data_IF_005261504399
#
_entry.id   IF_005261504399
#
_cell.length_a   1.000
_cell.length_b   1.000
_cell.length_c   1.000
_cell.angle_alpha   90.00
_cell.angle_beta   90.00
_cell.angle_gamma   90.00
#
_symmetry.space_group_name_H-M   'P 1'
#
loop_
_entity.id
_entity.type
_entity.pdbx_description
1 polymer ?
#
# COMPACT_ATOMS: atom_id res chain seq x y z
N UNK A 1 -17.63 -82.25 -3.48
CA UNK A 1 -16.77 -82.73 -2.49
C UNK A 1 -15.48 -81.87 -2.15
N UNK A 2 -15.50 -81.54 -1.01
CA UNK A 2 -14.31 -80.77 -0.18
C UNK A 2 -14.31 -79.67 -0.84
N UNK A 3 -15.01 -78.38 0.28
CA UNK A 3 -14.10 -77.87 1.55
C UNK A 3 -12.89 -77.42 0.75
N UNK A 4 -12.18 -76.22 1.05
CA UNK A 4 -12.65 -74.60 2.06
C UNK A 4 -12.29 -73.40 2.04
N UNK A 5 -11.98 -72.44 2.44
CA UNK A 5 -11.76 -71.53 3.05
C UNK A 5 -10.79 -70.52 1.88
N UNK A 6 -10.97 -69.05 2.11
CA UNK A 6 -11.37 -67.89 3.50
C UNK A 6 -12.63 -67.42 3.26
N UNK A 7 -13.08 -66.66 4.27
CA UNK A 7 -14.13 -65.13 4.51
C UNK A 7 -12.97 -63.80 4.65
N UNK A 8 -13.52 -62.80 4.42
CA UNK A 8 -13.54 -61.56 5.04
C UNK A 8 -14.25 -60.56 4.87
N UNK A 9 -15.51 -60.27 5.77
CA UNK A 9 -16.61 -58.82 5.25
C UNK A 9 -15.65 -57.94 6.12
N UNK A 10 -15.47 -56.67 5.70
CA UNK A 10 -15.07 -55.67 6.29
C UNK A 10 -15.84 -54.26 5.93
N UNK A 11 -16.72 -53.91 6.73
CA UNK A 11 -17.44 -52.45 6.01
C UNK A 11 -16.41 -51.48 6.21
N UNK A 12 -16.40 -50.43 5.24
CA UNK A 12 -16.17 -49.50 5.28
C UNK A 12 -16.76 -48.23 5.65
N UNK A 13 -16.65 -47.70 7.09
CA UNK A 13 -17.47 -46.57 7.22
C UNK A 13 -16.42 -44.93 7.26
N UNK A 14 -17.06 -44.09 6.98
CA UNK A 14 -16.76 -42.99 6.84
C UNK A 14 -15.65 -42.60 7.99
N UNK A 15 -14.71 -41.80 7.34
CA UNK A 15 -14.24 -40.99 8.70
C UNK A 15 -13.61 -39.47 7.35
N UNK A 16 -14.36 -38.59 6.67
CA UNK A 16 -13.71 -37.40 6.21
C UNK A 16 -13.50 -36.48 7.61
N UNK A 17 -12.10 -36.76 7.89
CA UNK A 17 -11.24 -36.14 8.46
C UNK A 17 -11.12 -34.59 8.01
N UNK A 18 -12.33 -33.77 9.09
CA UNK A 18 -11.76 -31.68 9.51
C UNK A 18 -11.04 -31.75 9.36
N UNK A 19 -9.87 -31.46 8.61
CA UNK A 19 -8.84 -30.37 8.72
C UNK A 19 -9.12 -29.43 9.48
N UNK A 20 -9.70 -29.01 10.51
CA UNK A 20 -9.37 -28.00 11.12
C UNK A 20 -7.90 -28.21 11.82
N UNK A 21 -6.64 -27.62 10.81
CA UNK A 21 -5.33 -27.25 11.27
C UNK A 21 -5.25 -26.11 12.01
N UNK A 22 -4.75 -26.56 13.44
CA UNK A 22 -4.25 -25.64 14.20
C UNK A 22 -3.51 -24.22 12.98
N UNK A 23 -3.38 -22.99 13.07
CA UNK A 23 -2.79 -22.46 12.12
C UNK A 23 -1.63 -22.43 13.28
N UNK A 24 -0.35 -22.34 12.84
CA UNK A 24 0.79 -22.51 13.65
C UNK A 24 1.81 -20.83 13.75
N UNK A 25 2.27 -20.67 14.95
CA UNK A 25 2.75 -19.66 15.46
C UNK A 25 3.42 -19.18 13.99
N UNK A 26 3.51 -19.72 13.25
CA UNK A 26 4.77 -19.33 12.20
C UNK A 26 4.03 -18.61 11.09
N UNK A 27 2.47 -19.28 10.72
CA UNK A 27 1.69 -18.25 10.29
C UNK A 27 1.54 -16.07 10.40
N UNK A 28 1.48 -16.39 11.72
CA UNK A 28 0.97 -15.04 12.31
C UNK A 28 2.38 -14.54 12.29
N UNK A 29 3.76 -15.21 12.48
CA UNK A 29 5.03 -14.41 11.96
C UNK A 29 5.39 -14.34 10.58
N UNK A 30 4.41 -14.95 9.74
CA UNK A 30 4.61 -14.77 8.18
C UNK A 30 3.95 -13.58 7.82
N UNK A 31 2.89 -13.51 8.65
CA UNK A 31 1.56 -12.17 8.54
C UNK A 31 2.33 -11.08 9.33
N UNK A 32 2.45 -10.95 10.19
CA UNK A 32 3.58 -9.57 10.57
C UNK A 32 4.80 -9.14 9.95
N UNK A 33 5.10 -10.13 9.22
CA UNK A 33 6.46 -9.80 8.55
C UNK A 33 6.11 -9.26 7.10
N UNK A 34 4.98 -9.91 6.53
CA UNK A 34 4.30 -9.61 5.55
C UNK A 34 3.77 -7.90 5.70
N UNK A 35 2.80 -7.73 7.19
CA UNK A 35 2.79 -6.11 7.37
C UNK A 35 3.52 -4.72 7.31
N UNK A 36 5.18 -5.86 7.84
CA UNK A 36 5.93 -4.83 8.02
C UNK A 36 6.76 -4.12 6.42
N UNK A 37 6.82 -5.44 5.36
CA UNK A 37 6.70 -5.19 3.81
C UNK A 37 5.94 -4.18 3.24
N UNK A 38 4.52 -4.62 3.39
CA UNK A 38 3.90 -3.85 2.87
C UNK A 38 4.23 -2.31 3.51
N UNK A 39 4.13 -2.35 5.05
CA UNK A 39 4.29 -0.64 5.40
C UNK A 39 5.81 -0.19 4.73
N UNK A 40 6.83 -1.10 4.20
CA UNK A 40 7.83 -0.44 3.71
C UNK A 40 7.32 0.11 1.78
N UNK A 41 6.62 -0.60 1.54
CA UNK A 41 6.28 -0.56 0.30
C UNK A 41 5.26 1.01 0.24
N UNK A 42 4.22 1.13 1.25
CA UNK A 42 3.38 2.17 1.50
C UNK A 42 4.39 3.37 1.74
N UNK A 43 5.33 2.69 2.51
CA UNK A 43 6.30 4.63 2.69
C UNK A 43 6.85 5.06 1.35
N UNK A 44 7.74 3.69 0.60
CA UNK A 44 8.21 4.23 -0.82
C UNK A 44 7.07 4.74 -1.74
N UNK A 45 6.10 4.42 -1.59
CA UNK A 45 4.72 4.94 -2.70
C UNK A 45 4.45 6.58 -2.34
N UNK A 46 4.71 7.10 -0.75
CA UNK A 46 4.37 7.84 -0.68
C UNK A 46 5.64 8.95 -1.03
N UNK A 47 6.62 8.52 -0.93
CA UNK A 47 8.17 9.31 -1.28
C UNK A 47 7.53 9.70 -2.80
N UNK A 48 7.29 8.37 -4.12
CA UNK A 48 7.19 8.67 -5.43
C UNK A 48 5.56 9.66 -6.07
N UNK A 49 4.78 9.45 -4.87
CA UNK A 49 3.62 10.39 -4.66
C UNK A 49 3.94 11.98 -4.34
N UNK A 50 5.12 12.19 -3.83
CA UNK A 50 5.26 13.90 -3.48
C UNK A 50 5.97 13.92 -4.59
N UNK A 51 7.26 13.05 -5.10
CA UNK A 51 8.07 14.01 -6.25
C UNK A 51 6.94 14.13 -7.38
N UNK A 52 5.96 13.16 -7.50
CA UNK A 52 5.53 13.33 -9.17
C UNK A 52 4.67 14.38 -9.00
N UNK A 53 4.45 15.06 -7.70
CA UNK A 53 3.73 15.84 -7.72
C UNK A 53 4.02 17.35 -7.64
N UNK A 54 5.50 17.49 -7.12
CA UNK A 54 6.59 18.29 -7.17
C UNK A 54 6.43 18.30 -8.60
N UNK A 55 6.91 17.34 -9.71
CA UNK A 55 7.77 17.35 -11.09
C UNK A 55 6.53 18.00 -11.34
N UNK A 56 5.25 17.45 -11.36
CA UNK A 56 3.53 18.37 -11.85
C UNK A 56 3.72 19.60 -12.20
N UNK A 57 3.49 20.67 -10.94
CA UNK A 57 3.39 21.47 -10.71
C UNK A 57 4.60 22.14 -11.45
N UNK A 58 6.06 21.73 -11.04
CA UNK A 58 7.17 22.09 -11.83
C UNK A 58 6.84 22.58 -13.44
N UNK A 59 6.60 21.65 -13.70
CA UNK A 59 6.21 21.68 -15.57
C UNK A 59 5.22 22.57 -15.31
N UNK A 60 4.38 22.51 -14.76
CA UNK A 60 3.11 23.35 -15.07
C UNK A 60 3.77 24.73 -14.93
N UNK A 61 4.75 25.33 -13.70
CA UNK A 61 4.90 26.69 -13.50
C UNK A 61 5.86 26.91 -15.40
N UNK A 62 6.94 25.77 -15.80
CA UNK A 62 7.89 26.37 -17.07
C UNK A 62 6.92 26.51 -18.51
N UNK A 63 5.76 25.57 -18.33
CA UNK A 63 4.69 25.59 -19.51
C UNK A 63 3.89 26.92 -19.38
N UNK A 64 4.07 27.39 -17.87
CA UNK A 64 3.04 28.91 -17.74
C UNK A 64 4.23 30.23 -17.91
N UNK A 65 5.17 30.19 -17.35
CA UNK A 65 6.33 31.02 -17.70
C UNK A 65 6.71 31.46 -19.02
N UNK A 66 6.63 30.83 -19.87
CA UNK A 66 6.66 30.78 -21.68
C UNK A 66 5.25 31.41 -22.34
N UNK A 67 4.13 31.41 -21.50
CA UNK A 67 2.73 31.90 -22.16
C UNK A 67 2.80 33.73 -21.31
N UNK A 68 2.80 33.92 -20.13
CA UNK A 68 2.50 34.14 -19.16
C UNK A 68 3.68 34.88 -18.20
N UNK A 69 4.02 36.30 -17.83
CA UNK A 69 4.88 36.98 -17.28
C UNK A 69 4.57 36.04 -15.55
N UNK A 70 5.22 35.08 -15.44
CA UNK A 70 4.47 34.61 -13.87
C UNK A 70 5.14 35.54 -13.13
N UNK A 71 3.84 35.71 -11.77
CA UNK A 71 4.21 36.48 -11.00
C UNK A 71 4.24 35.15 -9.63
N UNK A 72 4.98 36.22 -8.46
CA UNK A 72 4.69 35.78 -7.03
C UNK A 72 3.93 34.87 -6.66
N UNK A 73 2.42 35.37 -7.18
CA UNK A 73 1.31 35.21 -6.56
C UNK A 73 0.97 33.61 -7.61
N UNK A 74 1.29 33.48 -8.86
CA UNK A 74 1.01 32.53 -9.30
C UNK A 74 1.83 31.11 -9.00
N UNK A 75 3.03 31.50 -8.75
CA UNK A 75 3.82 30.60 -7.79
C UNK A 75 3.32 29.93 -6.99
N UNK A 76 2.66 30.54 -5.89
CA UNK A 76 2.59 30.74 -4.27
C UNK A 76 0.67 29.52 -4.75
N UNK A 77 0.53 29.99 -5.74
CA UNK A 77 -1.37 29.04 -5.93
C UNK A 77 -0.99 27.55 -6.44
N UNK A 78 0.19 27.26 -7.58
CA UNK A 78 0.62 26.14 -7.28
C UNK A 78 1.78 25.18 -6.13
N UNK A 79 2.33 26.31 -5.34
CA UNK A 79 3.00 25.94 -4.24
C UNK A 79 2.38 25.53 -2.57
N UNK A 80 1.53 26.43 -2.20
CA UNK A 80 0.49 26.37 -1.32
C UNK A 80 -0.05 25.24 -1.01
N UNK A 81 -1.21 24.67 -2.12
CA UNK A 81 -1.33 23.43 -2.31
C UNK A 81 -0.50 22.15 -2.30
N UNK A 82 0.51 22.26 -2.54
CA UNK A 82 1.25 21.10 -3.05
C UNK A 82 2.32 21.13 -1.04
N UNK A 83 2.43 22.31 -0.50
CA UNK A 83 2.96 21.92 1.13
C UNK A 83 1.71 21.59 1.87
N UNK A 84 0.12 21.73 1.59
CA UNK A 84 -0.80 20.77 2.04
C UNK A 84 -0.60 19.77 1.86
N UNK A 85 -0.32 18.95 0.61
CA UNK A 85 -0.29 17.82 0.75
C UNK A 85 0.92 16.84 1.21
N UNK A 86 2.16 17.94 1.06
CA UNK A 86 3.34 17.35 1.66
C UNK A 86 3.34 17.33 3.11
N UNK A 87 1.89 18.18 4.13
CA UNK A 87 2.32 17.83 5.20
C UNK A 87 1.07 16.65 5.25
N UNK A 88 0.12 16.13 4.84
CA UNK A 88 -0.85 14.96 5.34
C UNK A 88 -0.23 13.86 4.74
N UNK A 89 0.48 13.88 3.54
CA UNK A 89 1.95 12.74 3.30
C UNK A 89 2.49 12.81 4.26
N UNK A 90 2.97 13.43 5.21
CA UNK A 90 4.31 13.21 6.18
C UNK A 90 3.22 12.49 7.67
N UNK A 91 2.16 13.06 7.69
CA UNK A 91 1.07 12.72 8.92
C UNK A 91 0.71 10.98 8.27
N UNK A 92 0.98 10.60 7.22
CA UNK A 92 0.41 9.44 6.14
C UNK A 92 1.59 8.58 6.47
N UNK A 93 3.01 8.99 6.51
CA UNK A 93 4.66 8.16 6.89
C UNK A 93 4.67 7.73 8.41
N UNK A 94 3.89 9.13 8.94
CA UNK A 94 3.86 8.82 10.79
C UNK A 94 2.79 7.51 10.86
N UNK A 95 1.57 7.29 10.24
CA UNK A 95 0.74 6.80 10.63
C UNK A 95 1.16 5.48 9.91
N UNK A 96 1.68 5.19 8.58
CA UNK A 96 2.23 3.98 8.32
C UNK A 96 3.90 3.66 9.15
N UNK A 97 4.22 4.20 9.89
CA UNK A 97 5.55 3.67 10.26
C UNK A 97 4.87 3.00 11.88
N UNK A 98 3.68 3.59 12.47
CA UNK A 98 2.97 3.25 13.62
C UNK A 98 2.27 2.04 13.47
N UNK A 99 1.77 1.61 11.90
CA UNK A 99 1.30 0.42 11.66
C UNK A 99 2.31 -0.65 11.01
N UNK A 100 3.41 0.01 10.98
CA UNK A 100 4.66 -1.52 10.99
C UNK A 100 5.13 -1.90 12.20
N UNK A 101 4.91 -0.85 13.33
CA UNK A 101 5.62 -1.15 14.31
C UNK A 101 4.79 -2.30 15.12
N UNK A 102 3.15 -1.41 14.94
CA UNK A 102 2.07 -2.56 15.39
C UNK A 102 1.81 -3.93 15.27
N UNK A 103 2.90 -4.32 14.29
CA UNK A 103 2.57 -5.37 13.26
C UNK A 103 4.17 -5.93 13.76
N UNK A 104 5.68 -5.29 13.93
CA UNK A 104 6.30 -5.96 14.25
C UNK A 104 5.90 -6.44 16.12
N UNK A 105 5.09 -5.59 16.69
CA UNK A 105 4.73 -6.27 17.86
C UNK A 105 3.62 -7.22 18.30
N UNK A 106 2.83 -7.21 17.27
CA UNK A 106 2.24 -8.75 17.03
C UNK A 106 2.32 -9.78 16.58
N UNK A 107 3.97 -9.33 15.85
CA UNK A 107 4.84 -10.94 15.73
C UNK A 107 5.17 -11.25 17.30
N UNK A 108 5.58 -10.43 18.24
CA UNK A 108 6.26 -10.39 19.62
C UNK A 108 5.15 -11.03 20.30
N UNK A 109 4.01 -10.47 20.24
CA UNK A 109 3.02 -11.21 20.95
C UNK A 109 2.85 -12.73 20.52
N UNK A 110 3.24 -13.23 19.24
CA UNK A 110 2.56 -14.53 18.64
C UNK A 110 4.27 -15.43 18.80
N UNK A 111 5.02 -14.67 19.03
CA UNK A 111 6.22 -15.50 19.91
C UNK A 111 6.36 -15.49 21.34
N UNK A 112 6.68 -16.75 22.30
CA UNK A 112 6.10 -17.09 23.21
C UNK A 112 7.14 -15.81 24.84
N UNK A 113 7.45 -15.34 23.87
CA UNK A 113 9.38 -14.56 24.88
C UNK A 113 9.24 -13.23 25.37
N UNK A 114 8.42 -12.66 25.39
CA UNK A 114 8.13 -11.08 26.14
C UNK A 114 6.38 -10.66 26.32
N UNK A 115 5.39 -11.67 26.35
CA UNK A 115 3.74 -11.27 26.34
C UNK A 115 3.48 -9.43 26.93
N UNK A 116 4.28 -9.25 27.88
CA UNK A 116 3.58 -8.08 29.02
C UNK A 116 4.15 -6.48 28.46
N UNK A 117 5.75 -6.97 27.65
CA UNK A 117 5.98 -5.64 27.78
C UNK A 117 5.58 -5.37 26.32
N UNK A 118 5.32 -5.84 25.07
CA UNK A 118 4.97 -6.33 23.86
C UNK A 118 3.23 -5.63 24.53
N UNK A 119 2.46 -6.11 25.08
CA UNK A 119 1.14 -5.59 25.66
C UNK A 119 0.96 -3.93 25.83
N UNK A 120 2.23 -3.78 26.69
CA UNK A 120 2.37 -1.84 27.24
C UNK A 120 2.44 -1.62 25.83
N UNK A 121 3.47 -1.52 24.92
CA UNK A 121 4.01 -0.71 23.88
C UNK A 121 2.78 -0.74 22.51
N UNK A 122 2.02 -1.77 22.55
CA UNK A 122 1.04 -1.73 21.51
C UNK A 122 -0.11 -0.82 21.85
N UNK A 123 -0.34 -0.34 23.35
CA UNK A 123 -1.37 0.41 23.78
C UNK A 123 -0.81 1.85 23.40
N UNK A 124 0.10 1.72 23.38
CA UNK A 124 0.89 3.49 23.17
C UNK A 124 0.87 3.61 21.69
N UNK A 125 1.17 2.67 20.94
CA UNK A 125 1.27 2.54 19.12
C UNK A 125 -0.24 2.70 18.93
N UNK A 126 -1.45 1.99 19.62
CA UNK A 126 -2.81 1.89 18.93
C UNK A 126 -2.99 3.26 19.06
N UNK A 127 -2.73 3.89 20.66
CA UNK A 127 -3.39 5.23 20.83
C UNK A 127 -2.94 6.44 19.91
N UNK A 128 -1.53 5.98 19.86
CA UNK A 128 -1.02 6.84 18.04
C UNK A 128 -1.55 6.98 17.61
N UNK A 129 -1.55 5.51 16.73
CA UNK A 129 -2.50 5.16 15.42
C UNK A 129 -3.77 6.47 15.46
N UNK A 130 -4.44 6.09 16.46
CA UNK A 130 -6.41 6.26 16.21
C UNK A 130 -5.89 8.31 16.77
N UNK A 131 -4.71 8.77 17.24
CA UNK A 131 -4.61 9.86 16.74
C UNK A 131 -4.30 11.08 15.92
N UNK A 132 -3.58 10.41 15.05
CA UNK A 132 -3.30 10.64 13.75
C UNK A 132 -4.38 10.11 12.92
N UNK A 133 -4.90 9.24 13.05
CA UNK A 133 -5.66 8.42 11.94
C UNK A 133 -6.89 9.61 11.72
N UNK A 134 -7.07 10.05 12.89
CA UNK A 134 -8.68 10.91 12.94
C UNK A 134 -7.57 12.62 12.76
N UNK A 135 -6.46 12.70 12.32
CA UNK A 135 -6.45 13.84 11.98
C UNK A 135 -6.44 13.74 10.25
N UNK A 136 -6.19 12.67 10.02
CA UNK A 136 -6.02 12.08 8.74
C UNK A 136 -7.61 11.90 8.18
N UNK A 137 -8.49 11.88 8.96
CA UNK A 137 -9.88 11.40 8.72
C UNK A 137 -10.35 12.89 7.87
N UNK A 138 -9.80 13.92 8.41
CA UNK A 138 -10.42 15.09 8.23
C UNK A 138 -9.51 15.91 6.91
N UNK A 139 -8.47 15.03 6.00
CA UNK A 139 -8.19 15.55 4.94
C UNK A 139 -8.63 15.19 3.66
N UNK A 140 -8.73 16.28 2.75
CA UNK A 140 -9.22 15.85 1.17
C UNK A 140 -8.69 15.00 0.74
N UNK A 141 -7.88 14.16 1.15
CA UNK A 141 -7.76 12.87 0.17
C UNK A 141 -8.67 11.49 0.67
N UNK A 142 -9.35 12.00 1.94
CA UNK A 142 -10.74 10.89 2.45
C UNK A 142 -12.01 11.80 0.86
N UNK A 143 -12.27 10.95 0.36
CA UNK A 143 -13.43 11.44 -0.88
C UNK A 143 -14.40 10.78 0.19
N UNK A 144 -14.60 9.41 0.47
CA UNK A 144 -15.56 8.93 1.43
C UNK A 144 -16.10 8.35 2.49
N UNK A 145 -16.18 9.26 3.16
CA UNK A 145 -16.30 9.23 4.86
C UNK A 145 -17.00 8.31 5.23
N UNK A 146 -18.23 7.95 4.53
CA UNK A 146 -19.35 6.61 5.04
C UNK A 146 -18.52 5.29 5.37
N UNK A 147 -17.26 5.36 4.40
CA UNK A 147 -16.86 3.23 4.62
C UNK A 147 -16.36 3.56 5.53
N UNK A 148 -15.87 4.63 6.52
CA UNK A 148 -15.42 4.52 8.11
C UNK A 148 -16.46 4.45 8.79
N UNK A 149 -17.63 4.37 8.93
CA UNK A 149 -18.72 4.88 9.77
C UNK A 149 -19.15 2.69 9.60
N UNK A 150 -18.85 1.81 8.40
CA UNK A 150 -19.54 1.03 8.48
C UNK A 150 -18.46 -0.30 8.99
N UNK A 151 -17.23 -0.02 9.68
CA UNK A 151 -16.66 -0.91 10.61
C UNK A 151 -16.94 -1.20 11.57
N UNK A 152 -17.27 -2.61 11.75
CA UNK A 152 -17.37 -3.40 12.76
C UNK A 152 -16.24 -4.26 13.54
N UNK A 153 -16.85 -4.71 14.91
CA UNK A 153 -15.73 -5.88 15.32
C UNK A 153 -15.61 -6.85 14.27
N UNK A 154 -14.40 -7.67 14.47
CA UNK A 154 -14.09 -9.03 13.29
C UNK A 154 -14.55 -9.93 14.45
N UNK A 155 -14.87 -11.36 14.15
CA UNK A 155 -14.76 -12.37 15.18
C UNK A 155 -13.61 -13.34 15.21
N UNK A 156 -12.73 -13.14 16.13
CA UNK A 156 -11.50 -13.74 16.03
C UNK A 156 -11.85 -14.92 16.27
N UNK A 157 -10.86 -15.89 15.12
CA UNK A 157 -10.36 -17.24 15.07
C UNK A 157 -10.57 -17.81 16.36
N UNK A 158 -10.90 -19.06 16.53
CA UNK A 158 -10.91 -19.79 17.82
C UNK A 158 -9.29 -20.39 17.50
N UNK A 159 -8.80 -20.40 16.83
CA UNK A 159 -7.48 -20.61 16.11
C UNK A 159 -6.43 -19.85 16.71
N UNK A 160 -6.64 -18.42 16.92
CA UNK A 160 -5.78 -17.89 17.67
C UNK A 160 -5.81 -17.74 19.36
N UNK A 161 -4.59 -18.01 20.05
CA UNK A 161 -4.99 -18.33 21.58
C UNK A 161 -4.18 -17.20 21.83
N UNK A 162 -4.11 -17.32 23.54
CA UNK A 162 -3.29 -16.27 24.66
C UNK A 162 -3.07 -14.75 24.31
N UNK A 163 -2.45 -14.22 24.54
CA UNK A 163 -2.20 -12.58 24.66
C UNK A 163 -2.17 -12.60 23.00
N UNK A 164 -1.81 -12.96 22.26
CA UNK A 164 -2.46 -12.65 20.36
C UNK A 164 -3.85 -12.29 20.26
N UNK A 165 -4.46 -13.61 20.83
CA UNK A 165 -6.15 -13.36 20.79
C UNK A 165 -6.69 -12.07 21.46
N UNK A 166 -6.03 -12.34 22.50
CA UNK A 166 -6.56 -11.14 23.50
C UNK A 166 -6.26 -9.23 23.41
N UNK A 167 -5.23 -9.58 22.07
CA UNK A 167 -4.99 -7.87 22.03
C UNK A 167 -5.94 -8.23 20.51
N UNK A 168 -6.22 -8.91 19.26
CA UNK A 168 -6.88 -8.88 18.37
C UNK A 168 -8.03 -8.50 18.43
N UNK A 169 -8.99 -9.45 20.20
CA UNK A 169 -10.13 -9.16 20.24
C UNK A 169 -10.31 -7.55 20.63
N UNK A 170 -9.27 -7.25 21.29
CA UNK A 170 -9.61 -5.84 22.01
C UNK A 170 -9.63 -4.51 20.63
N UNK A 171 -9.02 -4.67 19.80
CA UNK A 171 -8.36 -3.81 19.08
C UNK A 171 -9.02 -4.21 17.64
N UNK A 172 -9.47 -5.30 16.87
CA UNK A 172 -9.38 -5.69 15.44
C UNK A 172 -10.06 -4.29 14.92
N UNK A 173 -11.22 -3.84 15.96
CA UNK A 173 -12.09 -2.76 14.91
C UNK A 173 -11.06 -1.58 14.31
N UNK A 174 -10.31 -0.96 15.42
CA UNK A 174 -9.52 0.29 15.79
C UNK A 174 -8.39 -0.12 14.56
N UNK A 175 -7.84 -1.32 14.48
CA UNK A 175 -6.81 -1.28 13.21
C UNK A 175 -7.72 -1.52 12.06
N UNK A 176 -8.64 -2.36 11.55
CA UNK A 176 -9.13 -2.40 10.68
C UNK A 176 -9.75 -1.13 10.18
N UNK A 177 -10.20 0.36 11.06
CA UNK A 177 -10.50 2.06 11.02
C UNK A 177 -8.74 2.48 10.52
N UNK A 178 -7.83 1.65 11.03
CA UNK A 178 -6.53 2.74 10.76
C UNK A 178 -6.24 1.80 8.84
N UNK A 179 -6.23 0.57 9.45
CA UNK A 179 -6.22 0.19 7.35
C UNK A 179 -7.14 0.57 6.55
N UNK A 180 -8.29 0.94 6.95
CA UNK A 180 -9.29 1.70 6.03
C UNK A 180 -8.92 3.25 5.27
N UNK A 181 -8.70 3.65 6.35
CA UNK A 181 -7.95 5.26 6.22
C UNK A 181 -7.10 5.17 5.14
N UNK A 182 -6.05 4.03 5.45
CA UNK A 182 -4.81 3.84 4.56
C UNK A 182 -5.23 4.04 3.00
N UNK A 183 -5.95 2.68 3.10
CA UNK A 183 -6.84 2.31 1.69
C UNK A 183 -7.43 3.41 1.05
N UNK A 184 -8.44 4.36 1.65
CA UNK A 184 -8.56 5.30 0.94
C UNK A 184 -8.01 6.25 0.61
N UNK A 185 -6.64 6.21 1.10
CA UNK A 185 -5.80 7.41 0.81
C UNK A 185 -4.84 7.08 -0.18
N UNK A 186 -4.40 5.57 0.16
CA UNK A 186 -3.52 5.24 -0.94
C UNK A 186 -4.48 5.03 -2.55
N UNK A 187 -5.43 5.09 -2.78
CA UNK A 187 -6.77 5.18 -3.42
C UNK A 187 -6.60 6.30 -4.31
N UNK A 188 -6.57 7.37 -3.55
CA UNK A 188 -6.89 8.51 -4.00
C UNK A 188 -5.44 8.94 -4.27
N UNK A 189 -4.34 9.12 -3.72
CA UNK A 189 -3.04 9.03 -4.49
C UNK A 189 -2.33 8.36 -5.84
N UNK A 190 -3.08 7.03 -5.34
CA UNK A 190 -2.61 6.33 -7.04
C UNK A 190 -3.42 6.65 -8.29
N UNK A 191 -4.93 7.38 -8.21
CA UNK A 191 -5.37 8.09 -8.86
C UNK A 191 -4.70 9.44 -9.43
N UNK A 192 -4.29 10.16 -8.40
CA UNK A 192 -3.96 11.23 -8.67
C UNK A 192 -2.15 11.25 -9.55
N UNK A 193 -1.17 10.21 -8.96
CA UNK A 193 -0.21 9.57 -9.54
C UNK A 193 -0.67 10.00 -11.42
N UNK A 194 -1.71 9.09 -11.39
CA UNK A 194 -1.97 8.51 -12.93
C UNK A 194 -2.51 9.66 -13.24
N UNK A 195 -2.88 10.84 -12.81
CA UNK A 195 -3.54 12.18 -13.29
C UNK A 195 -1.91 13.00 -13.91
N UNK A 196 -0.66 13.16 -12.51
CA UNK A 196 -0.15 13.58 -12.17
C UNK A 196 0.59 13.10 -13.67
N UNK A 197 1.32 12.01 -13.58
CA UNK A 197 2.29 11.21 -14.20
C UNK A 197 2.10 11.37 -16.04
N UNK A 198 0.38 11.77 -16.52
CA UNK A 198 0.15 12.58 -17.67
C UNK A 198 0.50 13.49 -18.22
N UNK A 199 -0.06 14.62 -17.41
CA UNK A 199 0.65 15.79 -17.21
C UNK A 199 2.08 16.22 -17.53
N UNK A 200 2.91 15.51 -16.25
CA UNK A 200 4.22 15.69 -16.67
C UNK A 200 4.76 15.06 -17.90
N UNK A 201 3.93 13.82 -18.68
CA UNK A 201 4.72 13.03 -20.05
C UNK A 201 3.92 14.40 -21.10
N UNK A 202 2.99 15.49 -21.16
CA UNK A 202 2.21 16.03 -21.94
C UNK A 202 3.36 17.57 -21.99
N UNK A 203 3.79 17.90 -20.88
CA UNK A 203 4.54 18.80 -20.15
C UNK A 203 6.19 18.66 -20.82
N UNK A 204 6.85 17.45 -20.72
CA UNK A 204 8.00 16.85 -21.14
C UNK A 204 7.57 16.70 -22.66
N UNK A 205 6.71 16.08 -23.70
CA UNK A 205 6.74 15.65 -24.38
C UNK A 205 7.06 17.17 -25.83
N UNK A 206 6.25 17.85 -24.80
CA UNK A 206 6.08 19.43 -25.55
C UNK A 206 7.18 20.11 -25.56
N UNK A 207 7.58 20.01 -24.33
CA UNK A 207 9.38 20.40 -23.77
C UNK A 207 10.64 20.20 -24.88
N UNK A 208 10.22 18.84 -24.68
CA UNK A 208 11.99 18.36 -24.99
C UNK A 208 11.60 17.62 -26.28
N UNK A 209 10.75 17.09 -27.11
CA UNK A 209 10.17 16.54 -27.82
C UNK A 209 9.78 17.51 -29.28
N UNK A 210 8.64 18.01 -29.23
CA UNK A 210 8.04 18.86 -30.41
C UNK A 210 8.59 20.41 -30.07
N UNK A 211 9.32 21.04 -29.13
CA UNK A 211 9.59 22.48 -29.80
C UNK A 211 11.09 21.81 -29.91
N UNK A 212 12.20 20.93 -30.12
CA UNK A 212 13.13 21.01 -31.11
C UNK A 212 13.04 20.43 -31.80
N UNK A 213 12.21 19.81 -32.57
CA UNK A 213 11.52 19.04 -34.09
C UNK A 213 11.44 20.26 -34.87
N UNK A 214 10.47 21.50 -33.82
CA UNK A 214 9.28 22.33 -35.12
C UNK A 214 10.85 24.20 -35.11
N UNK A 215 11.42 23.48 -34.07
CA UNK A 215 12.72 25.09 -34.31
C UNK A 215 13.53 25.03 -35.72
N UNK A 216 13.91 25.77 -36.17
CA UNK A 216 15.16 26.09 -37.18
C UNK A 216 16.33 25.48 -36.68
N UNK A 217 16.51 25.05 -35.88
CA UNK A 217 17.87 24.43 -35.31
C UNK A 217 17.83 23.22 -35.67
N UNK A 218 19.00 22.47 -36.03
CA UNK A 218 18.68 21.17 -36.30
C UNK A 218 19.22 20.46 -34.72
N UNK A 219 18.58 19.49 -34.49
CA UNK A 219 18.66 18.88 -33.20
C UNK A 219 19.78 18.46 -32.90
N UNK A 220 20.54 19.04 -31.67
CA UNK A 220 22.33 18.94 -31.77
C UNK A 220 22.50 17.57 -31.60
N UNK A 221 21.85 16.41 -30.52
CA UNK A 221 22.03 15.48 -30.64
C UNK A 221 20.81 14.27 -30.54
N UNK A 222 20.98 13.59 -31.65
CA UNK A 222 19.86 12.74 -31.97
C UNK A 222 19.47 11.53 -31.65
N UNK A 223 20.42 11.26 -30.66
CA UNK A 223 20.42 9.73 -30.03
C UNK A 223 19.89 10.27 -28.62
N UNK A 224 20.34 11.09 -27.97
CA UNK A 224 19.65 11.66 -26.45
C UNK A 224 18.13 12.00 -27.26
N UNK A 225 17.82 12.57 -27.99
CA UNK A 225 16.68 13.40 -28.58
C UNK A 225 15.70 11.85 -28.71
N UNK A 226 16.13 11.00 -29.50
CA UNK A 226 15.30 9.78 -29.63
C UNK A 226 15.32 8.90 -28.24
N UNK A 227 16.50 9.33 -27.53
CA UNK A 227 16.11 8.40 -25.97
C UNK A 227 14.91 8.96 -25.01
N UNK A 228 14.87 10.50 -25.02
CA UNK A 228 14.24 10.70 -24.54
C UNK A 228 12.70 10.84 -24.81
N UNK A 229 12.51 11.09 -26.25
CA UNK A 229 11.40 10.42 -26.53
C UNK A 229 10.73 9.56 -26.28
N UNK A 230 11.64 8.34 -26.08
CA UNK A 230 11.36 6.89 -25.79
C UNK A 230 10.77 6.97 -24.43
N UNK A 231 11.68 7.59 -23.38
CA UNK A 231 11.50 7.58 -22.49
C UNK A 231 10.18 8.22 -21.79
N UNK A 232 9.68 9.35 -22.25
CA UNK A 232 8.49 10.24 -21.83
C UNK A 232 7.31 9.77 -22.65
N UNK A 233 7.17 8.93 -23.57
CA UNK A 233 6.24 7.68 -23.99
C UNK A 233 6.01 6.66 -23.46
N UNK A 234 6.73 6.13 -22.92
CA UNK A 234 6.32 4.87 -21.78
C UNK A 234 6.16 5.84 -20.27
N UNK A 235 6.54 6.51 -19.52
CA UNK A 235 6.20 6.88 -18.54
C UNK A 235 4.35 7.41 -18.16
N UNK A 236 3.83 7.97 -19.09
CA UNK A 236 2.11 7.13 -18.84
C UNK A 236 2.08 5.53 -18.52
N UNK A 237 2.64 4.63 -18.70
CA UNK A 237 2.17 3.86 -18.35
C UNK A 237 2.78 3.40 -17.10
N UNK A 238 3.71 3.80 -16.67
CA UNK A 238 4.09 3.90 -15.14
C UNK A 238 3.39 4.14 -14.53
N UNK A 239 3.24 6.01 -14.89
CA UNK A 239 1.79 6.04 -13.93
C UNK A 239 0.48 5.02 -13.36
N UNK A 240 0.29 4.37 -14.71
CA UNK A 240 -0.75 3.59 -14.29
C UNK A 240 -0.44 1.78 -13.66
N UNK A 241 0.69 1.64 -13.97
CA UNK A 241 1.52 0.59 -12.91
C UNK A 241 1.75 1.10 -11.48
N UNK A 242 2.23 2.52 -11.21
CA UNK A 242 2.09 2.91 -9.54
C UNK A 242 0.44 3.05 -9.06
N UNK A 243 -0.43 3.35 -9.56
CA UNK A 243 -1.86 3.44 -9.44
C UNK A 243 -1.89 1.89 -9.09
N UNK A 244 -2.05 0.81 -10.29
CA UNK A 244 -2.57 0.21 -10.00
C UNK A 244 -1.91 -1.01 -8.57
N UNK A 245 -0.20 -0.55 -8.41
CA UNK A 245 0.03 -0.75 -7.28
C UNK A 245 -0.25 -0.35 -5.61
N UNK A 246 -0.59 0.87 -5.99
CA UNK A 246 -1.34 1.26 -5.14
C UNK A 246 -2.72 0.97 -4.28
N UNK A 247 -3.37 0.33 -5.42
CA UNK A 247 -4.80 -0.52 -5.35
C UNK A 247 -4.63 -2.05 -4.55
N UNK A 248 -3.06 -2.28 -5.36
CA UNK A 248 -3.03 -3.84 -4.70
C UNK A 248 -2.50 -3.78 -3.14
N UNK A 249 -1.65 -2.62 -2.82
CA UNK A 249 -1.28 -2.20 -1.49
C UNK A 249 -2.94 -2.03 -0.72
N UNK A 250 -3.40 -1.13 -0.78
CA UNK A 250 -5.16 -1.38 -0.59
C UNK A 250 -5.58 -2.12 -0.10
N UNK A 251 -5.32 -3.52 -0.65
CA UNK A 251 -5.96 -4.70 0.39
C UNK A 251 -5.13 -5.60 1.20
N UNK A 252 -4.52 -4.95 1.63
CA UNK A 252 -3.78 -4.92 2.99
C UNK A 252 -4.74 -5.25 3.94
N UNK A 253 -5.88 -4.36 3.92
CA UNK A 253 -6.67 -4.58 5.01
C UNK A 253 -7.68 -5.76 4.99
N UNK A 254 -8.19 -6.40 3.70
CA UNK A 254 -8.16 -7.84 3.68
C UNK A 254 -7.88 -9.17 4.32
N UNK A 255 -6.48 -8.94 4.19
CA UNK A 255 -5.18 -9.63 4.39
C UNK A 255 -5.49 -9.74 6.07
N UNK A 256 -5.27 -8.94 6.17
CA UNK A 256 -5.81 -8.62 7.97
C UNK A 256 -6.75 -8.97 8.52
N UNK A 257 -8.07 -8.58 7.84
CA UNK A 257 -8.99 -9.06 8.27
C UNK A 257 -9.26 -10.62 7.82
N UNK A 258 -8.69 -11.51 7.07
CA UNK A 258 -8.99 -12.87 7.00
C UNK A 258 -7.93 -13.40 7.74
N UNK A 259 -6.93 -13.02 8.63
CA UNK A 259 -6.01 -13.63 9.47
C UNK A 259 -6.56 -13.61 10.66
N UNK A 260 -7.83 -12.20 10.91
CA UNK A 260 -8.27 -12.12 12.23
C UNK A 260 -9.27 -13.41 12.35
N UNK A 261 -10.35 -13.74 11.18
CA UNK A 261 -11.58 -14.29 11.04
C UNK A 261 -10.93 -15.82 10.75
N UNK A 262 -9.52 -16.00 10.50
CA UNK A 262 -9.29 -17.28 10.16
C UNK A 262 -9.35 -18.05 8.96
N UNK A 263 -9.68 -17.21 8.00
CA UNK A 263 -10.27 -17.33 6.46
C UNK A 263 -9.29 -17.04 5.41
N UNK A 264 -7.57 -16.59 6.34
CA UNK A 264 -6.90 -16.14 5.21
C UNK A 264 -5.99 -17.04 4.98
N UNK A 265 -6.09 -17.29 3.46
CA UNK A 265 -5.35 -18.55 2.58
C UNK A 265 -3.72 -18.33 2.53
N UNK A 266 -2.50 -19.18 2.82
CA UNK A 266 -1.32 -19.15 2.41
C UNK A 266 -1.02 -18.82 1.16
N UNK A 267 -2.00 -19.23 0.40
CA UNK A 267 -1.77 -18.49 -1.69
C UNK A 267 -2.05 -16.90 -1.61
N UNK A 268 -3.53 -16.55 -0.53
CA UNK A 268 -3.70 -15.48 -0.52
C UNK A 268 -2.86 -14.15 0.25
N UNK A 269 -2.06 -14.52 1.35
CA UNK A 269 -0.81 -14.31 1.58
C UNK A 269 0.45 -13.95 0.86
N UNK A 270 0.81 -14.98 -0.29
CA UNK A 270 1.48 -15.16 -0.58
C UNK A 270 1.46 -14.29 -2.03
N UNK A 271 0.19 -14.04 -2.31
CA UNK A 271 -0.34 -13.27 -3.58
C UNK A 271 0.01 -11.99 -3.52
N UNK A 272 -0.20 -11.63 -2.23
CA UNK A 272 0.00 -10.02 -1.53
C UNK A 272 1.25 -9.71 -1.35
N UNK A 273 2.10 -10.97 -1.10
CA UNK A 273 3.58 -10.59 -0.49
C UNK A 273 4.31 -10.01 -2.47
N UNK A 274 3.82 -10.88 -3.44
CA UNK A 274 4.49 -11.14 -4.69
C UNK A 274 3.56 -9.70 -5.19
N UNK A 275 2.81 -8.75 -4.95
CA UNK A 275 1.94 -7.55 -5.50
C UNK A 275 3.24 -6.55 -4.59
N UNK A 276 3.63 -6.65 -3.56
CA UNK A 276 4.66 -5.44 -2.86
C UNK A 276 5.87 -5.98 -3.08
N UNK A 277 6.19 -7.23 -3.71
CA UNK A 277 7.70 -7.29 -4.32
C UNK A 277 7.51 -6.59 -5.61
N UNK A 278 6.75 -6.64 -6.58
CA UNK A 278 6.10 -6.64 -7.85
C UNK A 278 6.04 -4.31 -7.66
N UNK A 279 5.35 -3.91 -6.52
CA UNK A 279 5.77 -2.76 -6.30
C UNK A 279 7.26 -1.87 -6.46
N UNK A 280 7.41 -2.53 -5.33
CA UNK A 280 9.03 -2.29 -4.90
C UNK A 280 10.00 -2.24 -5.45
N UNK A 281 9.86 -3.27 -7.10
CA UNK A 281 10.21 -3.55 -8.43
C UNK A 281 10.31 -2.29 -9.25
N UNK A 282 9.55 -2.01 -9.67
CA UNK A 282 8.86 -0.63 -9.87
C UNK A 282 9.17 0.50 -9.42
N UNK A 283 8.99 0.84 -7.80
CA UNK A 283 9.75 2.22 -7.46
C UNK A 283 11.26 2.26 -7.37
N UNK A 284 12.08 1.08 -7.67
CA UNK A 284 13.60 1.31 -7.61
C UNK A 284 13.86 1.22 -9.34
N UNK A 285 12.90 0.73 -10.06
CA UNK A 285 13.21 1.17 -11.99
C UNK A 285 12.80 2.73 -11.72
N UNK A 286 11.97 3.27 -11.07
CA UNK A 286 11.78 4.74 -11.35
C UNK A 286 12.98 5.55 -10.81
N UNK A 287 13.67 4.97 -10.06
CA UNK A 287 14.83 6.08 -9.39
C UNK A 287 16.53 5.81 -10.04
N UNK A 288 16.13 4.94 -10.85
CA UNK A 288 17.56 4.59 -11.71
C UNK A 288 16.90 5.33 -13.30
N UNK A 289 15.66 6.35 -13.80
CA UNK A 289 15.67 6.97 -14.77
C UNK A 289 15.71 7.88 -14.69
N UNK A 290 16.80 8.65 -13.68
CA UNK A 290 16.85 10.44 -13.52
C UNK A 290 18.27 10.46 -13.94
#
# INVERSE_FOLDING_TARGET
MKKTLRKTIVAFAVIATLTTGCRSTDEYKKFAKAGSEYANAVDKLLEAASDIRIDTTSEQLLRNDRILNQTIEDYKKLTEPDEKRLEVIGKLRKHNELLREYFRLLNELASSDAPTRAQGEITGVVNNLNKIGKELQGSDLITNPGLLQGITNLVVSSQIRGALRDELEKRNRTIMLELTIQKEMLKALGDSIEQDAKLIRIAEEERFVIRPLIEDTEIADKDAWIETRREILIRERRGKELKNASNALGKFQEVFQGLVEGTLSLTRLNSFLQDVDNFLQLVEADKKAK
#
